data_IF_165922813721
#
_entry.id   IF_165922813721
#
_cell.length_a   1.000
_cell.length_b   1.000
_cell.length_c   1.000
_cell.angle_alpha   90.00
_cell.angle_beta   90.00
_cell.angle_gamma   90.00
#
_symmetry.space_group_name_H-M   'P 1'
#
loop_
_entity.id
_entity.type
_entity.pdbx_description
1 polymer ?
#
# COMPACT_ATOMS: atom_id res chain seq x y z
N UNK A 1 -16.81 -9.74 21.70
CA UNK A 1 -16.49 -9.03 20.40
C UNK A 1 -16.49 -10.43 19.69
N UNK A 2 -17.15 -10.11 18.73
CA UNK A 2 -17.01 -12.23 17.74
C UNK A 2 -15.40 -11.69 16.71
N UNK A 3 -14.75 -12.76 16.45
CA UNK A 3 -13.15 -12.28 15.42
C UNK A 3 -14.45 -12.01 14.63
N UNK A 4 -13.36 -11.30 13.73
CA UNK A 4 -14.15 -10.89 12.05
C UNK A 4 -13.42 -12.10 11.50
N UNK A 5 -14.58 -12.83 10.52
CA UNK A 5 -14.16 -13.69 9.28
C UNK A 5 -14.40 -13.12 8.17
N UNK A 6 -13.30 -14.29 7.37
CA UNK A 6 -13.09 -13.59 6.01
C UNK A 6 -14.16 -14.24 5.46
N UNK A 7 -14.54 -13.59 3.97
CA UNK A 7 -15.54 -14.78 2.92
C UNK A 7 -15.12 -15.63 1.78
N UNK A 8 -13.72 -15.70 2.17
CA UNK A 8 -12.76 -17.28 1.50
C UNK A 8 -12.61 -18.00 2.46
N UNK A 9 -11.78 -19.25 1.59
CA UNK A 9 -11.68 -20.31 2.42
C UNK A 9 -9.92 -20.20 2.26
N UNK A 10 -9.42 -20.71 3.58
CA UNK A 10 -7.74 -20.19 3.59
C UNK A 10 -7.31 -21.53 2.91
N UNK A 11 -7.95 -22.92 2.79
CA UNK A 11 -7.59 -24.08 2.30
C UNK A 11 -7.57 -23.60 0.96
N UNK A 12 -8.53 -23.66 0.31
CA UNK A 12 -8.80 -23.34 -1.31
C UNK A 12 -7.80 -22.09 -1.84
N UNK A 13 -7.24 -21.16 -1.21
CA UNK A 13 -6.57 -20.05 -1.62
C UNK A 13 -5.47 -20.63 -1.78
N UNK A 14 -4.69 -21.52 -0.66
CA UNK A 14 -3.84 -21.81 -0.28
C UNK A 14 -3.52 -22.49 -1.63
N UNK A 15 -4.33 -23.92 -1.88
CA UNK A 15 -4.31 -24.41 -2.96
C UNK A 15 -4.09 -24.13 -4.22
N UNK A 16 -5.19 -23.21 -4.85
CA UNK A 16 -4.51 -22.63 -5.93
C UNK A 16 -3.74 -21.47 -6.68
N UNK A 17 -2.72 -20.87 -4.99
CA UNK A 17 -1.71 -20.66 -5.01
C UNK A 17 -0.32 -21.21 -5.88
N UNK A 18 -0.85 -22.52 -4.79
CA UNK A 18 0.24 -23.45 -5.35
C UNK A 18 0.21 -24.57 -6.12
N UNK A 19 -0.86 -24.39 -6.52
CA UNK A 19 -1.12 -25.29 -7.90
C UNK A 19 -1.50 -26.91 -7.34
N UNK A 20 -1.55 -27.06 -5.53
CA UNK A 20 -2.28 -28.10 -5.12
C UNK A 20 -3.57 -28.30 -5.06
N UNK A 21 -3.89 -29.96 -4.75
CA UNK A 21 -5.20 -30.20 -4.79
C UNK A 21 -5.79 -29.89 -3.00
N UNK A 22 -7.12 -29.32 -2.97
CA UNK A 22 -7.60 -28.80 -1.78
C UNK A 22 -7.52 -29.90 -0.74
N UNK A 23 -7.55 -31.36 -1.07
CA UNK A 23 -7.90 -32.42 0.13
C UNK A 23 -5.72 -32.28 1.01
N UNK A 24 -5.16 -32.09 -0.37
CA UNK A 24 -4.00 -32.04 0.27
C UNK A 24 -3.31 -30.94 0.48
N UNK A 25 -3.60 -30.04 0.54
CA UNK A 25 -3.74 -28.76 1.17
C UNK A 25 -4.39 -28.48 2.29
N UNK A 26 -5.11 -28.94 2.79
CA UNK A 26 -5.72 -29.50 4.24
C UNK A 26 -5.49 -30.24 5.10
N UNK A 27 -4.34 -31.33 4.71
CA UNK A 27 -3.71 -32.42 4.89
C UNK A 27 -2.70 -31.67 5.40
N UNK A 28 -1.78 -31.12 4.59
CA UNK A 28 -0.34 -30.34 5.09
C UNK A 28 -0.96 -29.14 5.73
N UNK A 29 -1.79 -28.23 5.91
CA UNK A 29 -2.18 -27.16 6.84
C UNK A 29 -2.29 -27.65 8.27
N UNK A 30 -3.54 -28.80 8.63
CA UNK A 30 -3.28 -29.11 9.36
C UNK A 30 -2.42 -29.90 9.99
N UNK A 31 -1.41 -30.62 9.57
CA UNK A 31 -0.26 -30.97 10.48
C UNK A 31 0.71 -29.96 10.79
N UNK A 32 0.72 -28.71 10.09
CA UNK A 32 1.53 -27.73 10.54
C UNK A 32 0.53 -26.81 11.36
N UNK A 33 -0.89 -27.32 11.60
CA UNK A 33 -1.60 -26.41 13.12
C UNK A 33 -1.43 -27.56 13.75
N UNK A 34 -1.28 -28.62 14.07
CA UNK A 34 -0.40 -29.62 15.34
C UNK A 34 0.99 -29.29 15.82
N UNK A 35 1.49 -28.47 14.92
CA UNK A 35 3.17 -28.05 14.96
C UNK A 35 4.17 -28.45 14.68
N UNK A 36 3.69 -29.64 13.71
CA UNK A 36 4.71 -30.24 13.15
C UNK A 36 5.59 -29.36 11.89
N UNK A 37 6.84 -29.82 12.02
CA UNK A 37 8.25 -29.32 11.64
C UNK A 37 7.73 -29.75 10.10
N UNK A 38 8.43 -28.68 8.92
CA UNK A 38 8.78 -29.21 7.56
C UNK A 38 9.39 -30.52 7.35
N UNK A 39 10.60 -30.21 8.06
CA UNK A 39 11.56 -31.36 8.10
C UNK A 39 10.99 -32.90 8.80
N UNK A 40 10.10 -32.58 9.37
CA UNK A 40 9.34 -33.73 10.42
C UNK A 40 7.88 -34.04 9.10
N UNK A 41 7.50 -33.49 8.81
CA UNK A 41 6.40 -33.56 7.83
C UNK A 41 7.16 -34.69 6.59
N UNK A 42 8.37 -33.78 5.82
CA UNK A 42 9.04 -34.86 4.98
C UNK A 42 9.60 -35.87 5.01
N UNK A 43 9.62 -36.35 6.05
CA UNK A 43 10.40 -37.57 6.61
C UNK A 43 9.26 -38.52 6.92
N UNK A 44 8.38 -37.97 7.90
CA UNK A 44 7.61 -39.05 8.79
C UNK A 44 5.96 -39.00 8.25
N UNK A 45 5.77 -38.32 7.15
CA UNK A 45 3.86 -38.03 7.20
C UNK A 45 4.20 -37.51 5.96
N UNK A 46 5.13 -38.34 4.51
CA UNK A 46 4.83 -38.57 3.30
C UNK A 46 3.72 -39.06 2.39
N UNK A 47 3.21 -39.87 3.01
CA UNK A 47 2.14 -40.32 2.84
C UNK A 47 0.78 -39.89 3.08
N UNK A 48 0.54 -38.50 3.94
CA UNK A 48 -0.44 -37.98 4.43
C UNK A 48 -0.25 -36.92 3.37
N UNK A 49 0.81 -36.68 2.92
CA UNK A 49 1.32 -35.39 1.87
C UNK A 49 1.22 -35.60 0.29
N UNK A 50 0.97 -37.17 -0.05
CA UNK A 50 0.41 -37.15 -1.40
C UNK A 50 2.52 -37.67 -1.96
N UNK A 51 3.16 -37.79 -0.89
CA UNK A 51 5.03 -37.69 -1.49
C UNK A 51 4.95 -36.73 -2.10
N UNK A 52 4.34 -35.09 -1.33
CA UNK A 52 5.08 -34.26 -1.58
C UNK A 52 6.76 -33.54 -1.41
N UNK A 53 7.36 -32.95 -2.49
CA UNK A 53 9.11 -32.21 -2.52
C UNK A 53 8.92 -31.47 -1.34
N UNK A 54 9.48 -31.64 -0.91
CA UNK A 54 10.04 -30.55 0.14
C UNK A 54 10.05 -29.14 0.05
N UNK A 55 10.05 -28.77 -1.41
CA UNK A 55 10.04 -27.37 -1.66
C UNK A 55 8.16 -26.97 -2.06
N UNK A 56 8.20 -27.49 -2.53
CA UNK A 56 5.85 -27.35 -2.42
C UNK A 56 5.72 -27.22 -0.79
N UNK A 57 6.33 -27.98 0.31
CA UNK A 57 5.71 -28.20 1.66
C UNK A 57 6.01 -26.82 1.64
N UNK A 58 7.41 -26.15 1.81
CA UNK A 58 7.42 -25.23 2.17
C UNK A 58 6.94 -23.30 1.35
N UNK A 59 6.74 -23.89 0.14
CA UNK A 59 5.68 -22.89 -0.30
C UNK A 59 4.21 -23.03 0.10
N UNK A 60 3.84 -23.83 0.09
CA UNK A 60 2.17 -23.90 1.34
C UNK A 60 2.59 -23.56 2.55
N UNK A 61 3.37 -23.61 3.16
CA UNK A 61 3.49 -23.03 4.41
C UNK A 61 3.58 -21.68 4.71
N UNK A 62 4.30 -20.98 3.18
CA UNK A 62 5.02 -19.72 3.00
C UNK A 62 3.78 -18.89 2.73
N UNK A 63 2.52 -19.64 1.91
CA UNK A 63 1.43 -19.02 1.15
C UNK A 63 0.27 -18.85 2.46
N UNK A 64 0.16 -19.99 3.33
CA UNK A 64 -0.39 -20.53 4.69
C UNK A 64 -0.41 -18.86 5.78
N UNK A 65 1.34 -19.08 5.79
CA UNK A 65 1.43 -17.59 6.85
C UNK A 65 1.07 -16.72 6.16
N UNK A 66 1.28 -16.04 5.11
CA UNK A 66 0.70 -15.41 4.37
C UNK A 66 -1.07 -14.77 4.63
N UNK A 67 -1.26 -15.46 4.44
CA UNK A 67 -3.03 -15.25 4.49
C UNK A 67 -3.44 -15.36 6.03
N UNK A 68 -2.61 -15.99 6.78
CA UNK A 68 -2.83 -15.43 8.54
C UNK A 68 -2.26 -13.90 8.67
N UNK A 69 -1.44 -13.48 8.50
CA UNK A 69 -0.94 -12.32 8.08
C UNK A 69 -2.40 -11.52 8.03
N UNK A 70 -2.66 -11.98 6.82
CA UNK A 70 -4.01 -10.58 5.81
C UNK A 70 -5.31 -11.08 7.15
N UNK A 71 -5.56 -12.26 7.87
CA UNK A 71 -6.19 -12.59 8.56
C UNK A 71 -6.72 -11.38 10.12
N UNK A 72 -4.86 -11.19 10.22
CA UNK A 72 -4.53 -10.91 11.52
C UNK A 72 -4.88 -9.43 11.23
N UNK A 73 -4.27 -8.74 10.03
CA UNK A 73 -4.74 -7.37 9.75
C UNK A 73 -6.12 -7.24 9.50
N UNK A 74 -6.86 -8.15 8.73
CA UNK A 74 -8.48 -7.51 8.60
C UNK A 74 -8.91 -7.34 10.13
N UNK A 75 -8.56 -8.10 11.24
CA UNK A 75 -9.10 -8.09 12.81
C UNK A 75 -8.29 -7.15 13.36
N UNK A 76 -7.41 -6.81 13.36
CA UNK A 76 -6.56 -5.29 13.20
C UNK A 76 -7.70 -4.26 13.28
N UNK A 77 -7.68 -4.34 11.91
CA UNK A 77 -8.69 -2.94 10.89
C UNK A 77 -9.88 -3.05 12.06
N UNK A 78 -10.84 -4.22 11.50
CA UNK A 78 -12.13 -3.84 12.69
C UNK A 78 -12.16 -4.03 13.82
N UNK A 79 -11.12 -4.54 14.30
CA UNK A 79 -11.08 -3.56 15.97
C UNK A 79 -11.30 -2.25 15.94
N UNK A 80 -10.05 -1.81 15.52
CA UNK A 80 -9.95 -0.32 14.77
C UNK A 80 -10.51 0.71 14.52
N UNK A 81 -11.59 0.48 13.70
CA UNK A 81 -12.71 1.12 12.83
C UNK A 81 -13.80 0.53 13.68
N UNK A 82 -14.36 -0.02 14.12
CA UNK A 82 -15.05 -0.09 15.47
C UNK A 82 -15.03 0.75 16.62
N UNK A 83 -13.74 0.80 17.28
CA UNK A 83 -13.77 1.24 18.36
C UNK A 83 -13.64 2.71 17.68
N UNK A 84 -13.61 3.01 16.42
CA UNK A 84 -13.72 4.87 16.29
C UNK A 84 -15.18 5.01 16.04
N UNK A 85 -15.64 4.16 15.68
CA UNK A 85 -17.48 4.03 15.62
C UNK A 85 -17.42 4.74 13.88
N UNK A 86 -16.46 4.09 13.23
CA UNK A 86 -16.50 4.67 11.97
C UNK A 86 -16.85 3.53 10.70
N UNK A 87 -17.09 1.87 11.52
CA UNK A 87 -17.86 0.87 10.97
C UNK A 87 -18.84 1.15 9.48
N UNK A 88 -18.73 0.88 9.01
CA UNK A 88 -19.88 0.94 8.25
C UNK A 88 -19.94 -1.16 7.46
N UNK A 89 -21.47 -1.12 7.07
CA UNK A 89 -21.66 -2.69 6.46
C UNK A 89 -20.82 -2.88 4.46
N UNK A 90 -20.33 -1.68 4.33
CA UNK A 90 -19.35 -1.40 3.25
C UNK A 90 -18.56 -1.64 3.66
N UNK A 91 -18.03 -1.00 4.95
CA UNK A 91 -16.27 -1.01 4.82
C UNK A 91 -16.05 -2.71 5.65
N UNK A 92 -17.11 -2.83 6.30
CA UNK A 92 -16.60 -4.51 6.72
C UNK A 92 -17.21 -5.62 5.54
N UNK A 93 -17.70 -5.61 4.57
CA UNK A 93 -17.77 -6.07 3.84
C UNK A 93 -16.17 -5.99 3.07
N UNK A 94 -16.18 -4.91 2.46
CA UNK A 94 -14.58 -4.31 1.84
C UNK A 94 -13.51 -5.38 2.88
N UNK A 95 -13.23 -5.27 3.65
CA UNK A 95 -12.50 -6.06 4.82
C UNK A 95 -12.49 -7.60 4.64
N UNK A 96 -13.91 -7.88 4.46
CA UNK A 96 -14.06 -9.67 4.52
C UNK A 96 -13.34 -10.58 3.27
N UNK A 97 -13.27 -9.58 2.04
CA UNK A 97 -12.98 -9.61 1.19
C UNK A 97 -11.56 -9.48 0.71
N UNK A 98 -10.49 -8.86 1.57
CA UNK A 98 -9.28 -8.23 1.24
C UNK A 98 -9.01 -9.84 1.48
N UNK A 99 -7.31 -10.38 0.80
CA UNK A 99 -6.85 -11.35 0.39
C UNK A 99 -5.45 -11.05 0.55
N UNK A 100 -4.61 -9.45 0.39
CA UNK A 100 -3.70 -9.52 0.53
C UNK A 100 -3.57 -8.39 1.75
N UNK A 101 -2.51 -8.29 2.35
CA UNK A 101 -1.94 -7.17 3.22
C UNK A 101 -2.08 -5.70 2.72
N UNK A 102 -2.06 -5.88 1.41
CA UNK A 102 -1.66 -4.97 0.24
C UNK A 102 -3.47 -3.88 0.61
N UNK A 103 -4.22 -4.88 0.49
CA UNK A 103 -5.40 -4.38 0.30
C UNK A 103 -6.29 -4.00 1.52
N UNK A 104 -5.98 -4.40 2.42
CA UNK A 104 -5.99 -4.09 3.91
C UNK A 104 -5.47 -2.71 4.37
N UNK A 105 -4.47 -2.34 3.76
CA UNK A 105 -3.89 -1.08 3.88
C UNK A 105 -4.35 0.15 3.30
N UNK A 106 -4.93 -0.54 2.01
CA UNK A 106 -5.64 0.85 0.75
C UNK A 106 -6.90 1.03 1.76
N UNK A 107 -7.76 -0.36 2.72
CA UNK A 107 -8.64 0.14 3.26
C UNK A 107 -8.38 1.39 4.34
N UNK A 108 -7.76 0.95 5.27
CA UNK A 108 -7.48 1.82 6.03
C UNK A 108 -6.37 2.75 5.81
N UNK A 109 -6.07 3.50 4.87
CA UNK A 109 -5.21 4.35 4.38
C UNK A 109 -6.04 5.94 4.57
N UNK A 110 -7.34 5.97 4.48
CA UNK A 110 -8.06 6.71 4.82
C UNK A 110 -8.17 7.37 6.20
N UNK A 111 -7.92 6.06 7.22
CA UNK A 111 -8.34 5.76 8.63
C UNK A 111 -6.59 5.90 9.58
N UNK A 112 -6.15 5.89 8.58
CA UNK A 112 -4.77 5.83 9.42
C UNK A 112 -4.30 7.50 9.72
N UNK A 113 -3.98 7.76 11.04
CA UNK A 113 -4.05 8.91 11.79
C UNK A 113 -3.01 9.57 10.91
N UNK A 114 -3.44 11.02 10.17
CA UNK A 114 -1.84 11.94 10.29
C UNK A 114 -1.10 12.35 10.94
N UNK A 115 -0.02 12.32 10.91
CA UNK A 115 1.40 12.27 11.59
C UNK A 115 0.65 13.86 11.85
N UNK A 116 1.38 13.93 13.00
CA UNK A 116 1.38 15.67 13.23
C UNK A 116 2.14 16.11 12.67
N UNK A 117 3.39 15.80 11.81
CA UNK A 117 4.07 16.41 10.84
C UNK A 117 3.60 17.12 9.26
N UNK A 118 2.84 16.01 8.91
CA UNK A 118 1.33 17.01 7.86
C UNK A 118 1.18 18.48 7.45
N UNK A 119 1.50 19.09 6.37
CA UNK A 119 0.92 20.39 6.01
C UNK A 119 -0.55 20.41 6.60
N UNK A 120 -1.41 19.48 6.05
CA UNK A 120 -2.85 19.53 6.78
C UNK A 120 -3.14 19.43 8.28
N UNK A 121 -2.13 18.67 8.92
CA UNK A 121 -2.21 18.60 10.45
C UNK A 121 -1.55 19.84 10.92
N UNK A 122 -0.81 20.59 10.56
CA UNK A 122 -0.44 22.18 10.70
C UNK A 122 -1.50 22.65 10.88
N UNK A 123 -1.77 22.68 9.70
CA UNK A 123 -3.56 24.16 9.00
C UNK A 123 -4.17 23.61 10.15
N UNK A 124 -4.49 22.81 10.53
CA UNK A 124 -5.90 22.08 11.53
C UNK A 124 -5.46 22.45 12.67
N UNK A 125 -3.98 22.31 13.32
CA UNK A 125 -3.55 22.88 14.33
C UNK A 125 -3.83 24.43 14.63
N UNK A 126 -3.53 25.27 13.79
CA UNK A 126 -3.67 26.78 13.22
C UNK A 126 -5.26 26.74 13.29
N UNK A 127 -6.60 26.12 13.43
CA UNK A 127 -7.45 26.31 13.76
C UNK A 127 -8.40 26.42 11.96
N UNK A 128 -7.87 26.11 11.03
CA UNK A 128 -8.35 26.18 9.86
C UNK A 128 -9.00 25.65 9.15
N UNK A 129 -9.02 23.99 10.12
CA UNK A 129 -10.30 23.19 9.86
C UNK A 129 -11.56 23.69 9.13
N UNK A 130 -12.57 24.30 10.29
CA UNK A 130 -13.67 24.70 10.20
C UNK A 130 -13.91 25.73 8.41
N UNK A 131 -12.67 26.69 8.60
CA UNK A 131 -12.63 27.25 7.05
C UNK A 131 -13.13 26.49 6.01
N UNK A 132 -12.02 25.30 5.87
CA UNK A 132 -11.51 24.51 5.03
C UNK A 132 -13.09 23.73 4.76
N UNK A 133 -13.98 22.94 5.42
CA UNK A 133 -14.89 22.84 5.84
C UNK A 133 -16.28 23.50 5.30
N UNK A 134 -16.28 24.38 5.59
CA UNK A 134 -17.15 25.78 5.02
C UNK A 134 -17.38 25.99 3.54
N UNK A 135 -15.89 26.03 3.01
CA UNK A 135 -15.45 25.83 1.70
C UNK A 135 -15.45 24.80 0.93
N UNK A 136 -15.16 23.93 1.19
CA UNK A 136 -15.59 22.47 0.50
C UNK A 136 -16.57 21.60 0.77
N UNK A 137 -17.21 21.65 1.76
CA UNK A 137 -18.23 21.01 1.59
C UNK A 137 -19.60 21.96 1.59
N UNK A 138 -19.71 23.20 1.75
CA UNK A 138 -20.84 24.29 1.38
C UNK A 138 -20.80 24.86 0.34
N UNK A 139 -19.31 24.88 -0.48
CA UNK A 139 -19.01 26.00 -1.38
C UNK A 139 -19.29 27.38 -0.71
N UNK A 140 -19.10 27.84 0.25
CA UNK A 140 -19.23 28.93 1.19
C UNK A 140 -17.99 29.84 0.87
N UNK A 141 -18.26 30.70 0.14
CA UNK A 141 -17.07 32.14 -0.05
C UNK A 141 -16.83 32.52 1.16
N UNK A 142 -15.68 32.42 1.50
CA UNK A 142 -14.97 32.89 2.55
C UNK A 142 -13.73 33.97 2.24
N UNK A 143 -13.68 35.29 3.01
CA UNK A 143 -12.43 36.13 2.89
C UNK A 143 -11.25 35.47 3.22
N UNK A 144 -10.18 34.84 2.78
CA UNK A 144 -9.31 34.49 3.81
C UNK A 144 -8.41 35.37 4.75
N UNK A 145 -8.20 36.71 4.00
CA UNK A 145 -7.70 38.20 4.79
C UNK A 145 -8.30 38.02 6.03
N UNK A 146 -9.39 37.97 6.69
CA UNK A 146 -10.03 38.02 7.66
C UNK A 146 -10.68 36.91 8.32
N UNK A 147 -10.41 35.70 7.76
CA UNK A 147 -10.76 34.37 8.08
C UNK A 147 -10.51 33.64 9.47
N UNK A 148 -8.69 34.02 9.35
CA UNK A 148 -8.20 34.05 11.49
C UNK A 148 -7.63 35.15 11.39
N UNK A 149 -8.09 35.21 12.80
CA UNK A 149 -6.73 36.76 13.25
C UNK A 149 -5.75 36.83 13.30
N UNK A 150 -4.91 35.52 13.45
CA UNK A 150 -3.54 35.01 14.23
C UNK A 150 -2.70 34.68 12.38
N UNK A 151 -3.30 34.59 11.02
CA UNK A 151 -2.85 34.18 9.84
C UNK A 151 -3.23 35.17 8.91
N UNK A 152 -1.90 35.24 7.79
CA UNK A 152 -1.91 36.11 6.78
C UNK A 152 -3.20 35.45 5.50
N UNK A 153 -3.16 35.97 4.64
CA UNK A 153 -4.49 35.55 4.15
C UNK A 153 -3.58 34.23 2.93
N UNK A 154 -2.71 34.30 2.63
CA UNK A 154 -2.01 33.45 1.51
C UNK A 154 -1.51 32.24 2.87
N UNK A 155 -1.38 32.33 4.43
CA UNK A 155 -0.86 31.51 5.05
C UNK A 155 -2.54 30.47 5.08
N UNK A 156 -3.30 31.15 5.37
CA UNK A 156 -5.23 30.56 5.17
C UNK A 156 -5.31 30.10 3.88
N UNK A 157 -4.93 30.72 2.81
CA UNK A 157 -5.00 29.75 1.64
C UNK A 157 -4.55 28.56 1.69
N UNK A 158 -3.45 28.34 1.79
CA UNK A 158 -1.98 27.35 1.53
C UNK A 158 -2.89 26.28 2.64
N UNK A 159 -3.12 26.58 3.97
CA UNK A 159 -3.01 25.76 4.80
C UNK A 159 -5.04 25.08 4.35
N UNK A 160 -5.90 25.70 3.79
CA UNK A 160 -7.13 25.38 3.58
C UNK A 160 -6.82 24.41 2.51
N UNK A 161 -6.00 24.73 1.52
CA UNK A 161 -5.31 24.06 0.11
C UNK A 161 -4.97 22.03 0.76
N UNK A 162 -4.63 22.34 2.00
CA UNK A 162 -3.63 21.31 2.23
C UNK A 162 -4.79 20.32 3.19
N UNK A 163 -5.52 21.05 3.47
CA UNK A 163 -6.69 20.35 4.46
C UNK A 163 -7.13 19.86 3.64
N UNK A 164 -8.09 20.33 1.83
CA UNK A 164 -8.77 19.63 1.37
C UNK A 164 -8.14 18.53 0.23
N UNK A 165 -7.14 18.82 0.03
CA UNK A 165 -6.00 17.82 -0.21
C UNK A 165 -5.95 16.36 0.37
N UNK A 166 -5.66 16.64 1.92
CA UNK A 166 -5.57 15.46 2.65
C UNK A 166 -7.44 15.17 2.60
N UNK A 167 -8.51 15.54 2.83
CA UNK A 167 -9.78 15.22 2.66
C UNK A 167 -10.45 14.60 1.72
N UNK A 168 -9.45 14.79 0.03
CA UNK A 168 -9.91 14.32 -1.45
C UNK A 168 -9.09 13.17 -1.56
N UNK A 169 -7.60 13.01 -0.66
CA UNK A 169 -7.14 11.76 -0.64
C UNK A 169 -7.57 10.67 -0.01
N UNK A 170 -7.82 11.08 0.81
CA UNK A 170 -8.71 10.22 1.94
C UNK A 170 -10.12 9.74 1.21
N UNK A 171 -10.62 9.66 0.80
CA UNK A 171 -12.43 9.67 0.14
C UNK A 171 -12.46 8.82 -1.10
N UNK A 172 -12.79 7.60 -0.19
CA UNK A 172 -12.71 6.27 -0.81
C UNK A 172 -13.66 6.20 -2.32
N UNK A 173 -14.55 7.05 -2.58
CA UNK A 173 -14.96 7.28 -3.84
C UNK A 173 -13.88 8.02 -4.75
N UNK A 174 -13.02 9.15 -4.29
CA UNK A 174 -11.72 9.35 -5.58
C UNK A 174 -11.25 8.17 -5.70
N UNK A 175 -10.70 7.90 -4.78
CA UNK A 175 -9.61 6.43 -5.00
C UNK A 175 -10.42 5.56 -5.47
N UNK A 176 -11.56 5.02 -5.67
CA UNK A 176 -12.29 4.19 -6.18
C UNK A 176 -11.99 4.69 -7.50
N UNK A 177 -12.28 5.61 -7.98
CA UNK A 177 -12.64 6.25 -9.19
C UNK A 177 -11.11 6.27 -9.91
N UNK A 178 -10.20 7.03 -9.32
CA UNK A 178 -8.88 7.12 -9.53
C UNK A 178 -8.18 5.27 -10.45
N UNK A 179 -8.63 4.45 -9.21
CA UNK A 179 -8.09 2.70 -9.85
C UNK A 179 -8.88 2.80 -10.87
N UNK A 180 -10.19 2.63 -11.22
CA UNK A 180 -10.90 2.36 -12.23
C UNK A 180 -10.43 3.16 -13.54
N UNK A 181 -10.24 4.84 -13.66
CA UNK A 181 -9.61 5.35 -14.83
C UNK A 181 -7.90 4.87 -15.03
N UNK A 182 -7.18 4.55 -13.97
CA UNK A 182 -5.91 3.68 -14.13
C UNK A 182 -5.97 2.48 -14.77
N UNK A 183 -7.04 1.89 -14.54
CA UNK A 183 -7.41 0.67 -15.29
C UNK A 183 -7.75 0.79 -17.01
N UNK A 184 -8.43 1.82 -16.98
CA UNK A 184 -9.44 2.47 -18.15
C UNK A 184 -8.40 2.97 -19.01
N UNK A 185 -7.53 3.31 -18.51
CA UNK A 185 -6.77 4.57 -19.10
C UNK A 185 -5.29 4.68 -18.50
N UNK A 186 -4.44 3.32 -19.05
CA UNK A 186 -3.42 3.21 -18.15
C UNK A 186 -2.16 4.67 -17.91
N UNK A 187 -1.29 4.82 -16.90
CA UNK A 187 -0.87 5.35 -16.94
C UNK A 187 0.78 5.78 -17.46
N UNK A 188 1.06 6.39 -18.05
CA UNK A 188 2.58 6.18 -18.51
C UNK A 188 3.66 6.51 -17.50
N UNK A 189 4.83 5.60 -17.32
CA UNK A 189 5.85 6.35 -16.69
C UNK A 189 6.48 6.54 -17.50
N UNK A 190 6.95 7.59 -17.51
CA UNK A 190 8.08 8.75 -17.96
C UNK A 190 9.24 8.97 -17.05
N UNK A 191 10.40 8.89 -17.85
CA UNK A 191 11.60 9.20 -17.20
C UNK A 191 12.40 10.25 -17.84
N UNK A 192 12.94 11.44 -17.53
CA UNK A 192 14.02 12.09 -17.76
C UNK A 192 14.79 12.75 -16.87
N UNK A 193 16.20 12.43 -17.93
CA UNK A 193 17.74 12.67 -17.21
C UNK A 193 17.54 14.22 -16.41
N UNK A 194 18.05 13.84 -15.29
CA UNK A 194 18.55 15.36 -14.49
C UNK A 194 19.77 15.29 -14.55
N UNK A 195 20.00 16.46 -15.39
CA UNK A 195 21.12 17.30 -15.34
C UNK A 195 22.31 16.79 -13.91
N UNK A 196 23.60 16.45 -13.91
CA UNK A 196 24.23 16.94 -12.10
C UNK A 196 24.33 18.32 -11.97
N UNK A 197 23.86 18.30 -10.72
CA UNK A 197 24.14 20.34 -10.32
C UNK A 197 25.21 20.86 -10.28
N UNK A 198 25.42 21.81 -10.87
CA UNK A 198 26.28 22.46 -11.84
C UNK A 198 27.28 22.83 -10.06
N UNK A 199 26.78 22.72 -8.97
CA UNK A 199 27.55 22.81 -7.73
C UNK A 199 27.51 21.37 -7.05
N UNK A 200 28.71 20.88 -6.18
CA UNK A 200 28.67 20.39 -5.70
C UNK A 200 28.24 20.41 -4.47
N UNK A 201 26.84 19.64 -3.21
CA UNK A 201 26.85 19.49 -2.67
C UNK A 201 27.45 20.16 -1.23
N UNK A 202 27.11 21.36 -0.69
CA UNK A 202 28.47 21.85 0.34
C UNK A 202 29.15 21.34 0.92
N UNK A 203 28.06 20.37 1.40
CA UNK A 203 28.29 19.21 2.85
C UNK A 203 28.25 17.95 2.54
N UNK A 204 28.99 17.16 1.25
CA UNK A 204 28.93 15.77 1.75
C UNK A 204 30.37 15.25 1.39
N UNK A 205 31.22 14.77 2.60
CA UNK A 205 32.38 14.02 2.72
C UNK A 205 32.47 13.51 1.10
N UNK A 206 32.92 13.33 0.53
CA UNK A 206 33.36 12.06 -0.28
C UNK A 206 33.66 10.65 0.08
N UNK A 207 32.45 9.78 0.31
CA UNK A 207 32.88 8.68 0.62
C UNK A 207 33.12 8.07 -0.21
N UNK A 208 34.70 7.79 0.35
CA UNK A 208 35.65 6.53 -0.19
C UNK A 208 35.31 5.09 -0.58
N UNK A 209 34.45 4.83 -1.47
CA UNK A 209 34.25 3.56 -1.82
C UNK A 209 33.33 3.25 -2.66
N UNK A 210 34.31 3.43 -4.10
CA UNK A 210 33.38 3.04 -5.75
C UNK A 210 33.57 4.33 -6.62
N UNK A 211 34.32 3.51 -7.36
CA UNK A 211 34.71 4.68 -9.11
C UNK A 211 33.14 4.52 -9.08
N UNK A 212 32.48 5.39 -9.16
CA UNK A 212 31.14 5.36 -9.72
C UNK A 212 31.73 5.57 -11.22
N UNK A 213 31.65 4.57 -12.55
CA UNK A 213 31.81 4.46 -13.92
C UNK A 213 30.91 5.29 -14.82
N UNK A 214 30.75 6.76 -13.96
CA UNK A 214 29.73 7.97 -14.40
C UNK A 214 29.59 7.63 -15.91
N UNK A 215 30.62 7.56 -17.08
CA UNK A 215 30.30 7.39 -18.45
C UNK A 215 29.63 6.17 -18.56
N UNK A 216 30.19 4.77 -18.22
CA UNK A 216 29.63 3.64 -18.43
C UNK A 216 28.03 3.47 -18.03
N UNK A 217 27.16 4.25 -16.90
CA UNK A 217 26.09 4.35 -16.30
C UNK A 217 25.59 4.86 -17.25
N UNK A 218 26.07 6.17 -18.28
CA UNK A 218 25.11 7.54 -19.05
C UNK A 218 24.94 5.98 -20.07
N UNK A 219 25.99 5.10 -20.67
CA UNK A 219 25.74 4.48 -21.76
C UNK A 219 24.50 3.92 -21.54
N UNK A 220 24.72 2.93 -19.97
CA UNK A 220 23.89 2.25 -19.63
C UNK A 220 22.49 2.21 -19.80
N UNK A 221 22.42 3.07 -19.28
CA UNK A 221 20.97 4.27 -19.23
C UNK A 221 20.66 5.25 -20.35
N UNK A 222 21.44 5.10 -21.23
CA UNK A 222 20.60 6.51 -22.40
C UNK A 222 19.42 5.90 -23.01
N UNK A 223 19.07 4.90 -22.85
CA UNK A 223 17.83 4.16 -23.59
C UNK A 223 16.39 4.53 -22.67
N UNK A 224 16.72 5.00 -21.66
CA UNK A 224 16.03 5.14 -20.69
C UNK A 224 16.01 6.64 -20.07
N UNK A 225 16.61 7.44 -20.77
CA UNK A 225 16.72 9.41 -20.43
C UNK A 225 15.42 10.04 -21.20
N UNK A 226 14.77 9.17 -21.75
CA UNK A 226 13.32 10.03 -22.50
C UNK A 226 12.40 8.84 -22.67
N UNK A 227 12.30 7.63 -21.61
CA UNK A 227 11.62 6.59 -21.43
C UNK A 227 10.33 6.95 -21.39
N UNK A 228 9.14 6.84 -22.27
CA UNK A 228 7.51 7.09 -22.16
C UNK A 228 6.72 5.63 -22.62
N UNK A 229 6.02 4.69 -21.66
CA UNK A 229 5.03 3.53 -22.09
C UNK A 229 4.05 3.45 -20.60
N UNK A 230 2.89 2.91 -21.34
CA UNK A 230 2.24 2.65 -20.64
C UNK A 230 2.44 1.55 -19.32
N UNK A 231 2.00 1.61 -18.13
CA UNK A 231 2.80 0.76 -17.15
C UNK A 231 2.43 -0.79 -17.38
N UNK A 232 1.17 -0.72 -17.78
CA UNK A 232 0.82 -2.49 -18.39
C UNK A 232 1.11 -3.07 -19.29
N UNK A 233 2.40 -2.03 -20.09
CA UNK A 233 3.30 -2.77 -21.30
C UNK A 233 4.16 -2.89 -21.02
N UNK A 234 4.69 -2.43 -19.96
CA UNK A 234 6.54 -2.52 -19.54
C UNK A 234 6.83 -3.78 -19.11
N UNK A 235 8.08 -4.49 -19.85
CA UNK A 235 8.75 -5.37 -19.50
C UNK A 235 8.93 -5.70 -18.46
N UNK A 236 9.20 -6.94 -17.46
CA UNK A 236 10.23 -7.07 -15.86
C UNK A 236 11.12 -6.10 -15.82
N UNK A 237 12.24 -6.48 -17.04
CA UNK A 237 13.64 -6.38 -16.71
C UNK A 237 13.72 -4.68 -16.53
N UNK A 238 12.62 -4.06 -17.92
CA UNK A 238 12.61 -2.79 -17.97
C UNK A 238 12.29 -1.50 -16.43
N UNK A 239 11.37 -2.12 -15.59
CA UNK A 239 10.95 -2.10 -14.37
C UNK A 239 12.35 -1.91 -13.32
N UNK A 240 13.19 -2.53 -13.40
CA UNK A 240 14.69 -2.66 -12.45
C UNK A 240 15.58 -1.80 -12.82
N UNK A 241 15.30 -1.02 -14.10
CA UNK A 241 16.49 -0.04 -14.69
C UNK A 241 16.05 1.19 -14.60
N UNK A 242 14.71 1.20 -14.26
CA UNK A 242 13.88 2.83 -13.65
C UNK A 242 13.82 3.20 -12.45
N UNK A 243 14.45 2.33 -11.28
CA UNK A 243 14.72 2.95 -9.73
C UNK A 243 15.81 3.38 -9.47
#
# INVERSE_FOLDING_TARGET
>A
MEPMDVDWDVVTEVAASTGTDNRTASRVINLLNDGNTLPFIARYRKEATGNMEPEALRLIKAKLTSYREVIDKVENAFKHLTSRGVMTEDLKKSLRQCKTVTDVALIMEPFKETGPKTLAAKARAAGLEPVAYAVFRFGKQVNFNTAVADLSGPEVESGVMNIMADMMCRDLNVLREVERLCLEIPPKLCTTRIPPPQIPPKNKPLASGGRSNYEKDVLTFQAYFDFSMPFNRIAPHRVSWCQ
#
